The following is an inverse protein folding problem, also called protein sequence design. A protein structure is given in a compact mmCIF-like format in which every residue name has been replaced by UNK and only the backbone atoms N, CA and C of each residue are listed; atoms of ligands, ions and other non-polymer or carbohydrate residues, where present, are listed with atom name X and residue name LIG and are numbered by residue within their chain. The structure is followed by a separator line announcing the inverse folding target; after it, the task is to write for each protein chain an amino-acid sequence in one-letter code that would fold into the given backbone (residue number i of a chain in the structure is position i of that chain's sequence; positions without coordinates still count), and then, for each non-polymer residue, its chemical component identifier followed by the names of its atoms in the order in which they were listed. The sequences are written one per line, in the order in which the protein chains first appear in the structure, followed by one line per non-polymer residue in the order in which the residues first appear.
data_IF_577352341082
#
_entry.id   IF_577352341082
#
_cell.length_a   1.000
_cell.length_b   1.000
_cell.length_c   1.000
_cell.angle_alpha   90.00
_cell.angle_beta   90.00
_cell.angle_gamma   90.00
#
_symmetry.space_group_name_H-M   'P 1'
#
loop_
_entity.id
_entity.type
_entity.pdbx_description
1 polymer ?
#
# COMPACT_ATOMS: atom_id res chain seq x y z
N UNK A 1 -5.30 -21.25 -0.22
CA UNK A 1 -5.41 -20.43 -1.20
C UNK A 1 -4.52 -20.83 -2.31
N UNK A 2 -5.30 -20.09 -3.26
CA UNK A 2 -4.92 -20.43 -4.63
C UNK A 2 -3.37 -19.89 -4.80
N UNK A 3 -2.51 -20.63 -5.49
CA UNK A 3 -1.23 -20.29 -5.67
C UNK A 3 -1.59 -19.41 -6.99
N UNK A 4 -2.32 -19.67 -7.86
CA UNK A 4 -2.74 -18.93 -9.38
C UNK A 4 -3.41 -17.93 -9.58
N UNK A 5 -4.01 -18.09 -8.37
CA UNK A 5 -4.77 -16.65 -8.07
C UNK A 5 -4.14 -15.36 -7.14
N UNK A 6 -3.48 -15.91 -6.17
CA UNK A 6 -2.46 -15.07 -5.94
C UNK A 6 -1.59 -14.51 -7.12
N UNK A 7 -0.83 -15.08 -7.89
CA UNK A 7 0.54 -15.50 -8.71
C UNK A 7 -0.51 -13.83 -9.91
N UNK A 8 -1.73 -14.38 -10.01
CA UNK A 8 -2.30 -13.80 -10.90
C UNK A 8 -2.51 -12.13 -10.55
N UNK A 9 -3.58 -11.68 -9.12
CA UNK A 9 -3.37 -11.23 -8.50
C UNK A 9 -1.82 -9.65 -8.23
N UNK A 10 -0.79 -10.75 -7.74
CA UNK A 10 0.10 -9.90 -7.89
C UNK A 10 1.03 -8.72 -8.52
N UNK A 11 0.35 -9.83 -9.98
CA UNK A 11 1.14 -8.81 -11.48
C UNK A 11 -0.16 -7.35 -11.45
N UNK A 12 -1.11 -7.34 -10.74
CA UNK A 12 -1.67 -6.44 -10.33
C UNK A 12 -1.31 -5.37 -9.62
N UNK A 13 -0.56 -5.72 -8.69
CA UNK A 13 -0.48 -5.12 -7.70
C UNK A 13 0.96 -4.23 -8.21
N UNK A 14 1.41 -3.09 -8.65
CA UNK A 14 2.49 -2.28 -8.86
C UNK A 14 3.17 -1.68 -7.49
N UNK A 15 4.16 -2.04 -6.83
CA UNK A 15 4.57 -1.54 -5.97
C UNK A 15 5.60 0.09 -6.07
N UNK A 16 5.99 -0.27 -7.58
CA UNK A 16 5.99 1.74 -7.75
C UNK A 16 4.99 2.77 -7.62
N UNK A 17 3.71 2.14 -7.63
CA UNK A 17 2.47 3.00 -7.95
C UNK A 17 2.35 3.47 -6.30
N UNK A 18 2.73 2.20 -4.98
CA UNK A 18 2.70 2.79 -3.77
C UNK A 18 3.78 3.42 -3.24
N UNK A 19 5.03 3.23 -3.97
CA UNK A 19 6.26 3.79 -3.64
C UNK A 19 5.52 5.24 -4.27
N UNK A 20 5.51 5.21 -5.42
CA UNK A 20 5.20 7.19 -5.47
C UNK A 20 4.34 8.07 -5.10
N UNK A 21 2.97 6.77 -4.67
CA UNK A 21 1.82 7.90 -3.43
C UNK A 21 2.32 8.24 -2.53
N UNK A 22 2.99 7.16 -1.67
CA UNK A 22 4.43 7.38 -0.48
C UNK A 22 5.17 8.66 -0.59
N UNK A 23 5.41 8.98 -1.59
CA UNK A 23 6.74 10.18 -1.95
C UNK A 23 6.10 11.34 -2.57
N UNK A 24 4.55 11.23 -2.41
CA UNK A 24 4.21 12.15 -2.93
C UNK A 24 2.77 13.05 -1.16
N UNK A 25 2.76 11.90 -0.63
CA UNK A 25 2.30 11.93 0.92
C UNK A 25 3.09 12.26 1.70
N UNK A 26 4.25 11.95 1.46
CA UNK A 26 5.28 12.95 2.46
C UNK A 26 5.41 14.28 1.85
N UNK A 27 6.05 14.42 0.67
CA UNK A 27 6.09 15.96 0.36
C UNK A 27 4.93 17.28 0.38
N UNK A 28 3.80 16.25 0.37
CA UNK A 28 2.44 17.07 0.95
C UNK A 28 2.23 17.43 1.88
N UNK A 29 2.69 16.70 2.91
CA UNK A 29 2.80 16.52 4.41
C UNK A 29 4.35 17.55 4.93
N UNK A 30 5.19 18.34 4.09
CA UNK A 30 5.99 18.77 4.57
C UNK A 30 7.39 17.67 5.33
N UNK A 31 7.67 16.33 5.18
CA UNK A 31 8.21 15.48 5.74
C UNK A 31 9.03 15.06 3.98
N UNK A 32 10.58 14.71 4.88
CA UNK A 32 11.87 14.70 3.79
C UNK A 32 11.34 13.44 3.04
N UNK A 33 11.61 13.35 1.87
CA UNK A 33 11.19 12.11 1.14
C UNK A 33 12.62 11.20 1.28
N UNK A 34 12.92 10.40 2.32
CA UNK A 34 13.75 9.49 2.22
C UNK A 34 13.59 7.94 2.16
N UNK A 35 14.48 6.85 1.96
CA UNK A 35 14.40 5.84 1.67
C UNK A 35 13.45 5.34 3.49
N UNK A 36 13.73 5.86 4.45
CA UNK A 36 13.39 5.53 5.49
C UNK A 36 12.20 5.77 6.10
N UNK A 37 11.81 7.13 5.88
CA UNK A 37 10.54 7.59 5.75
C UNK A 37 9.52 7.06 5.04
N UNK A 38 10.12 6.71 3.70
CA UNK A 38 8.83 5.78 2.67
C UNK A 38 8.73 4.10 3.32
N UNK A 39 9.74 3.70 4.18
CA UNK A 39 9.67 2.14 4.44
C UNK A 39 8.96 2.26 6.06
N UNK A 40 9.01 3.63 6.71
CA UNK A 40 8.29 3.35 7.87
C UNK A 40 7.13 3.49 7.49
N UNK A 41 6.60 4.78 6.99
CA UNK A 41 4.74 4.74 6.14
C UNK A 41 4.57 3.15 5.40
N UNK A 42 5.48 3.03 4.57
CA UNK A 42 4.96 1.34 4.20
C UNK A 42 4.41 0.55 5.20
N UNK A 43 4.87 0.46 6.00
CA UNK A 43 5.11 -0.59 7.18
C UNK A 43 4.29 -0.36 8.42
N UNK A 44 3.91 0.59 8.27
CA UNK A 44 3.10 0.89 9.12
C UNK A 44 1.09 0.80 8.57
N UNK A 45 1.44 0.98 7.40
CA UNK A 45 0.44 1.16 6.28
C UNK A 45 -0.10 -0.74 6.50
N UNK A 46 0.85 -1.18 5.97
CA UNK A 46 0.97 -2.97 5.75
C UNK A 46 0.57 -3.67 7.31
N UNK A 47 0.68 -3.00 8.06
CA UNK A 47 0.39 -3.74 9.55
C UNK A 47 -0.58 -3.53 10.30
N UNK A 48 -1.37 -1.87 9.94
CA UNK A 48 -2.23 -1.34 10.72
C UNK A 48 -3.79 -0.71 10.11
N UNK A 49 -3.25 -0.49 8.61
CA UNK A 49 -4.15 0.23 7.44
C UNK A 49 -4.79 -0.61 6.78
N UNK A 50 -4.36 -1.47 6.19
CA UNK A 50 -4.28 -2.42 4.88
C UNK A 50 -5.37 -3.18 5.05
N UNK A 51 -5.16 -3.78 6.77
CA UNK A 51 -6.39 -5.41 6.81
C UNK A 51 -8.06 -4.40 6.82
N UNK A 52 -8.27 -3.26 7.58
CA UNK A 52 -9.24 -2.67 7.28
C UNK A 52 -9.84 -1.93 6.21
N UNK A 53 -8.60 -1.26 5.31
CA UNK A 53 -8.76 -0.90 4.23
C UNK A 53 -9.64 -1.72 3.08
N UNK A 54 -8.47 -3.07 3.26
CA UNK A 54 -9.29 -4.39 2.50
C UNK A 54 -10.67 -4.65 2.87
N UNK A 55 -11.14 -4.33 4.54
CA UNK A 55 -12.65 -4.68 5.02
C UNK A 55 -13.50 -4.41 4.06
N UNK A 56 -12.75 -2.69 4.34
CA UNK A 56 -13.79 -1.67 4.16
C UNK A 56 -14.47 -1.92 2.65
N UNK A 57 -13.18 -1.68 1.92
CA UNK A 57 -13.31 -2.03 0.10
C UNK A 57 -13.96 -2.87 -0.54
N UNK A 58 -14.24 -4.86 0.30
CA UNK A 58 -14.88 -5.59 0.11
C UNK A 58 -16.55 -5.81 0.67
N UNK A 59 -16.63 -5.02 1.57
CA UNK A 59 -17.98 -4.61 1.62
C UNK A 59 -18.82 -3.55 1.14
N UNK A 60 -17.67 -2.77 0.36
CA UNK A 60 -18.44 -1.90 -0.72
C UNK A 60 -18.47 -2.47 -1.95
N UNK A 61 -18.28 -2.96 -2.37
CA UNK A 61 -18.19 -3.89 -4.13
C UNK A 61 -19.05 -5.40 -3.81
N UNK A 62 -19.15 -5.80 -2.17
CA UNK A 62 -20.22 -7.29 -2.71
C UNK A 62 -20.88 -6.87 -1.49
#
# INVERSE_FOLDING_TARGET
MSEKVLAELAEWIDPRAIAEAILRELESQEVEQTVANGQKVWLDVLENELPDGLRSSIKAIF
#
